data_IF_076852243902
#
_entry.id   IF_076852243902
#
_cell.length_a   1.000
_cell.length_b   1.000
_cell.length_c   1.000
_cell.angle_alpha   90.00
_cell.angle_beta   90.00
_cell.angle_gamma   90.00
#
_symmetry.space_group_name_H-M   'P 1'
#
loop_
_entity.id
_entity.type
_entity.pdbx_description
1 polymer ?
#
# COMPACT_ATOMS: atom_id res chain seq x y z
N UNK A 1 37.18 -14.02 6.42
CA UNK A 1 36.26 -13.50 6.96
C UNK A 1 35.30 -13.75 5.67
N UNK A 2 34.94 -14.20 5.30
CA UNK A 2 33.32 -14.51 4.55
C UNK A 2 32.94 -13.31 4.36
N UNK A 3 32.93 -12.63 3.03
CA UNK A 3 32.58 -11.67 2.49
C UNK A 3 30.83 -12.24 2.17
N UNK A 4 29.79 -12.39 3.06
CA UNK A 4 28.33 -12.40 2.69
C UNK A 4 28.16 -11.52 1.68
N UNK A 5 27.92 -11.70 0.44
CA UNK A 5 26.91 -10.84 -0.27
C UNK A 5 25.83 -10.92 -0.23
N UNK A 6 24.81 -10.00 -0.14
CA UNK A 6 23.69 -10.13 0.43
C UNK A 6 23.22 -9.42 -1.16
N UNK A 7 22.66 -10.68 -1.77
CA UNK A 7 21.75 -10.52 -2.54
C UNK A 7 20.38 -10.20 -2.88
N UNK A 8 21.15 -8.79 -3.17
CA UNK A 8 19.23 -7.95 -3.85
C UNK A 8 18.49 -8.88 -4.13
N UNK A 9 17.82 -9.03 -3.25
CA UNK A 9 16.37 -9.79 -3.64
C UNK A 9 15.30 -8.68 -4.26
N UNK A 10 15.13 -8.81 -5.75
CA UNK A 10 13.91 -7.57 -6.23
C UNK A 10 12.86 -8.10 -5.79
N UNK A 11 12.17 -8.94 -5.04
CA UNK A 11 11.16 -9.16 -4.17
C UNK A 11 10.77 -8.11 -2.93
N UNK A 12 11.68 -7.68 -2.16
CA UNK A 12 12.03 -7.37 -0.78
C UNK A 12 12.03 -5.89 -0.93
N UNK A 13 13.65 -5.74 -1.80
CA UNK A 13 13.71 -4.09 -1.91
C UNK A 13 14.40 -3.84 -2.98
N UNK A 14 13.21 -3.92 -3.98
CA UNK A 14 13.75 -3.31 -5.36
C UNK A 14 14.38 -1.85 -5.28
N UNK A 15 15.12 -1.54 -5.69
CA UNK A 15 16.47 -0.42 -5.81
C UNK A 15 15.43 1.02 -6.18
N UNK A 16 14.57 0.91 -6.95
CA UNK A 16 13.35 1.49 -7.75
C UNK A 16 12.14 2.29 -6.97
N UNK A 17 11.74 1.37 -5.42
CA UNK A 17 10.82 2.57 -5.10
C UNK A 17 10.80 3.61 -3.81
N UNK A 18 11.84 3.57 -3.80
CA UNK A 18 12.12 5.25 -3.03
C UNK A 18 11.94 6.24 -3.55
N UNK A 19 10.49 6.52 -4.02
CA UNK A 19 10.10 7.84 -4.79
C UNK A 19 9.27 8.36 -4.05
N UNK A 20 9.05 7.78 -2.52
CA UNK A 20 9.35 8.88 -0.93
C UNK A 20 10.09 8.83 -0.39
N UNK A 21 9.78 9.14 1.14
CA UNK A 21 10.79 8.82 2.08
C UNK A 21 10.54 7.69 2.79
N UNK A 22 8.90 7.11 2.74
CA UNK A 22 8.86 5.83 3.21
C UNK A 22 8.23 4.83 2.04
N UNK A 23 8.75 3.70 2.01
CA UNK A 23 8.25 2.45 1.46
C UNK A 23 6.96 2.22 1.01
N UNK A 24 5.88 1.74 0.39
CA UNK A 24 4.51 1.82 0.38
C UNK A 24 4.22 0.50 1.67
N UNK A 25 4.89 -0.70 1.52
CA UNK A 25 4.22 -1.44 2.59
C UNK A 25 4.31 -0.94 4.02
N UNK A 26 5.37 0.25 4.46
CA UNK A 26 5.97 0.53 5.69
C UNK A 26 4.54 1.68 6.29
N UNK A 27 3.96 2.02 5.22
CA UNK A 27 2.60 3.08 5.57
C UNK A 27 1.63 2.31 5.74
N UNK A 28 1.51 1.03 4.86
CA UNK A 28 0.32 -0.02 4.96
C UNK A 28 0.22 -0.59 6.44
N UNK A 29 1.44 -1.26 6.62
CA UNK A 29 1.55 -1.89 8.03
C UNK A 29 1.11 -1.07 9.07
N UNK A 30 1.88 0.28 9.38
CA UNK A 30 1.72 1.15 10.32
C UNK A 30 0.21 1.52 10.24
N UNK A 31 -0.70 2.07 9.39
CA UNK A 31 -2.32 2.68 9.51
C UNK A 31 -3.00 1.54 9.05
N UNK A 32 -2.91 0.75 8.03
CA UNK A 32 -4.46 -0.41 7.97
C UNK A 32 -4.87 -0.95 9.63
N UNK A 33 -3.87 -1.79 10.34
CA UNK A 33 -4.27 -2.31 11.67
C UNK A 33 -4.91 -1.50 12.24
N UNK A 34 -4.60 0.06 12.41
CA UNK A 34 -5.38 0.71 13.27
C UNK A 34 -6.98 1.24 12.99
N UNK A 35 -7.54 0.60 11.83
CA UNK A 35 -9.08 0.38 11.60
C UNK A 35 -9.51 -0.79 12.30
N UNK A 36 -8.60 -2.16 12.63
CA UNK A 36 -9.16 -3.33 13.05
C UNK A 36 -9.23 -4.05 12.00
N UNK A 37 -9.52 -5.62 12.06
CA UNK A 37 -9.21 -6.59 11.06
C UNK A 37 -10.44 -6.71 10.56
N UNK A 38 -11.77 -5.68 9.98
CA UNK A 38 -12.79 -5.72 9.26
C UNK A 38 -12.31 -4.85 8.50
N UNK A 39 -11.28 -3.82 8.85
CA UNK A 39 -11.66 -2.85 7.70
C UNK A 39 -10.05 -3.02 6.90
N UNK A 40 -8.98 -3.31 7.78
CA UNK A 40 -7.60 -3.40 7.40
C UNK A 40 -7.43 -3.51 5.78
N UNK A 41 -7.89 -4.73 5.28
CA UNK A 41 -7.97 -4.95 3.82
C UNK A 41 -8.45 -4.03 3.24
N UNK A 42 -9.64 -3.00 3.09
CA UNK A 42 -10.11 -2.21 2.27
C UNK A 42 -9.26 -0.69 2.27
N UNK A 43 -8.42 -0.20 3.71
CA UNK A 43 -8.04 0.67 4.12
C UNK A 43 -6.55 0.70 3.23
N UNK A 44 -5.93 -0.96 3.34
CA UNK A 44 -4.73 -1.22 3.01
C UNK A 44 -4.75 -0.92 1.89
N UNK A 45 -5.74 -1.65 0.98
CA UNK A 45 -5.52 -0.98 -0.66
C UNK A 45 -5.90 0.14 -1.17
N UNK A 46 -6.29 0.99 -0.55
CA UNK A 46 -6.94 2.17 -0.97
C UNK A 46 -5.73 2.99 -0.64
N UNK A 47 -4.35 2.70 0.38
CA UNK A 47 -3.21 3.64 0.59
C UNK A 47 -2.41 3.01 -0.52
N UNK A 48 -2.38 1.57 -0.77
CA UNK A 48 -1.71 0.98 -1.77
C UNK A 48 -1.90 1.77 -2.98
N UNK A 49 -3.25 2.11 -3.57
CA UNK A 49 -3.37 2.99 -4.72
C UNK A 49 -2.76 4.50 -5.05
N UNK A 50 -3.16 5.08 -3.97
CA UNK A 50 -2.67 6.30 -3.39
C UNK A 50 -1.45 6.75 -3.63
N UNK A 51 -0.75 5.60 -3.32
CA UNK A 51 1.29 5.95 -3.53
C UNK A 51 1.45 5.08 -4.76
N UNK A 52 0.76 4.55 -5.22
CA UNK A 52 1.27 3.98 -6.51
C UNK A 52 0.62 5.47 -7.62
N UNK A 53 -0.43 5.62 -7.20
CA UNK A 53 -0.72 7.00 -8.15
C UNK A 53 0.31 7.72 -8.93
N UNK A 54 1.28 8.93 -7.83
CA UNK A 54 1.89 9.20 -9.07
C UNK A 54 3.07 8.75 -10.29
N UNK A 55 2.89 7.56 -10.24
CA UNK A 55 4.40 6.71 -10.28
C UNK A 55 4.30 5.96 -11.93
N UNK A 56 3.13 5.22 -11.83
CA UNK A 56 2.94 4.09 -12.59
C UNK A 56 2.06 4.42 -14.34
N UNK A 57 2.19 5.96 -14.00
CA UNK A 57 1.39 6.33 -15.66
C UNK A 57 -0.36 5.90 -15.60
N UNK A 58 -0.77 5.91 -14.28
CA UNK A 58 -2.27 4.71 -14.73
C UNK A 58 -2.83 6.06 -13.20
N UNK A 59 -2.61 7.35 -13.26
CA UNK A 59 -2.66 7.93 -11.50
C UNK A 59 -4.17 8.20 -11.71
N UNK A 60 -5.32 8.59 -12.63
CA UNK A 60 -6.47 8.26 -12.59
C UNK A 60 -7.22 7.08 -12.13
N UNK A 61 -7.19 5.98 -12.72
CA UNK A 61 -7.63 4.63 -12.31
C UNK A 61 -6.94 3.99 -11.24
N UNK A 62 -6.03 4.70 -10.38
CA UNK A 62 -5.33 4.74 -9.50
C UNK A 62 -6.24 5.03 -8.40
N UNK A 63 -6.39 6.62 -8.50
CA UNK A 63 -7.55 7.15 -7.31
C UNK A 63 -8.88 6.46 -7.59
N UNK A 64 -9.60 6.10 -9.03
CA UNK A 64 -11.00 5.31 -9.04
C UNK A 64 -10.71 3.96 -7.96
N UNK A 65 -9.51 3.59 -8.25
CA UNK A 65 -9.50 2.07 -7.42
C UNK A 65 -9.48 2.52 -5.84
N UNK A 66 -8.88 3.67 -5.23
CA UNK A 66 -8.36 3.68 -4.17
C UNK A 66 -9.81 4.39 -3.62
N UNK A 67 -11.06 4.81 -4.50
CA UNK A 67 -12.08 5.70 -3.78
C UNK A 67 -12.95 3.99 -3.57
N UNK A 68 -12.96 3.46 -4.79
CA UNK A 68 -13.69 2.26 -4.39
C UNK A 68 -13.54 1.52 -2.75
N UNK A 69 -12.34 1.20 -2.98
CA UNK A 69 -11.68 0.55 -1.75
C UNK A 69 -12.35 1.42 -0.33
N UNK A 70 -11.92 3.27 -0.29
CA UNK A 70 -12.79 3.33 0.42
C UNK A 70 -14.88 3.44 0.92
N UNK A 71 -14.95 3.26 -0.67
CA UNK A 71 -16.58 2.91 -0.49
C UNK A 71 -16.81 1.80 0.18
N UNK A 72 -15.73 0.43 0.11
CA UNK A 72 -16.11 -0.56 0.15
C UNK A 72 -15.90 -0.58 2.18
N UNK A 73 -15.08 0.26 2.61
CA UNK A 73 -14.75 0.26 3.81
C UNK A 73 -15.78 0.79 4.69
N UNK A 74 -16.43 2.14 3.72
CA UNK A 74 -17.85 2.41 4.65
C UNK A 74 -18.82 1.81 4.57
N UNK A 75 -19.19 0.83 3.39
CA UNK A 75 -20.37 0.00 3.32
C UNK A 75 -20.16 -1.22 4.44
N UNK A 76 -19.34 -1.29 4.57
CA UNK A 76 -18.62 -2.61 5.86
C UNK A 76 -18.87 -1.82 7.59
N UNK A 77 -18.76 -0.39 7.58
CA UNK A 77 -19.19 0.04 8.79
C UNK A 77 -20.78 0.17 9.00
N UNK A 78 -21.40 0.42 8.03
CA UNK A 78 -22.89 0.63 7.68
C UNK A 78 -23.52 -0.92 7.77
N UNK A 79 -23.07 -2.08 8.07
CA UNK A 79 -23.24 -3.56 8.32
C UNK A 79 -23.64 -3.83 9.52
N UNK A 80 -24.75 -3.48 10.23
CA UNK A 80 -25.10 -4.15 11.58
C UNK A 80 -26.35 -5.04 11.32
#
# INVERSE_FOLDING_TARGET
>A
MEQIFEAKNSVDHPSHYKKFKFEAIEVIDEVAPAFGTKLSFSIGNALKYILRAPFKGTTRQDLEKAAWYLEHAIELLGVE
#
